data_IF_413262073195
#
_entry.id   IF_413262073195
#
_cell.length_a   1.000
_cell.length_b   1.000
_cell.length_c   1.000
_cell.angle_alpha   90.00
_cell.angle_beta   90.00
_cell.angle_gamma   90.00
#
_symmetry.space_group_name_H-M   'P 1'
#
loop_
_entity.id
_entity.type
_entity.pdbx_description
1 polymer ?
#
# COMPACT_ATOMS: atom_id res chain seq x y z
N UNK A 1 9.23 9.99 48.82
CA UNK A 1 8.00 9.69 49.96
C UNK A 1 6.84 9.77 48.45
N UNK A 2 5.71 8.94 48.75
CA UNK A 2 4.97 8.49 47.91
C UNK A 2 3.82 9.40 47.73
N UNK A 3 3.45 10.69 48.88
CA UNK A 3 2.89 11.24 48.14
C UNK A 3 2.86 12.89 47.79
N UNK A 4 4.45 12.45 47.53
CA UNK A 4 4.72 13.47 46.44
C UNK A 4 4.72 12.83 44.92
N UNK A 5 4.36 11.57 44.88
CA UNK A 5 4.35 11.00 43.06
C UNK A 5 3.32 11.83 42.10
N UNK A 6 2.58 12.46 42.65
CA UNK A 6 1.48 13.54 41.86
C UNK A 6 2.13 14.08 41.47
N UNK A 7 2.58 14.99 42.09
CA UNK A 7 3.45 16.27 41.86
C UNK A 7 4.31 16.05 41.13
N UNK A 8 5.57 15.10 41.22
CA UNK A 8 6.55 14.28 40.28
C UNK A 8 6.26 14.00 39.11
N UNK A 9 4.91 13.60 39.01
CA UNK A 9 4.22 12.89 37.62
C UNK A 9 4.03 14.31 37.11
N UNK A 10 3.44 15.17 37.46
CA UNK A 10 2.78 16.49 36.61
C UNK A 10 4.14 16.96 36.42
N UNK A 11 4.77 17.32 36.96
CA UNK A 11 6.39 18.00 36.55
C UNK A 11 7.50 17.47 36.00
N UNK A 12 6.94 15.63 35.25
CA UNK A 12 7.42 15.37 34.49
C UNK A 12 6.95 14.97 32.91
N UNK A 13 5.14 15.32 33.48
CA UNK A 13 4.25 15.46 32.85
C UNK A 13 4.65 17.23 31.20
N UNK A 14 4.67 18.03 32.50
CA UNK A 14 5.08 19.37 31.71
C UNK A 14 6.51 19.25 31.40
N UNK A 15 7.54 18.49 31.78
CA UNK A 15 8.66 18.89 31.34
C UNK A 15 9.33 18.03 30.50
N UNK A 16 8.69 16.60 29.93
CA UNK A 16 9.29 16.03 28.95
C UNK A 16 8.09 16.05 28.09
N UNK A 17 6.64 15.71 28.61
CA UNK A 17 5.97 15.11 27.16
C UNK A 17 4.92 16.49 27.15
N UNK A 18 5.21 18.01 27.00
CA UNK A 18 4.46 18.90 27.26
C UNK A 18 4.50 18.79 25.20
N UNK A 19 3.17 18.51 24.85
CA UNK A 19 2.82 18.92 23.05
C UNK A 19 2.33 20.34 23.36
N UNK A 20 3.24 21.20 22.44
CA UNK A 20 3.03 22.66 22.54
C UNK A 20 2.14 22.79 21.42
N UNK A 21 1.71 22.13 20.45
CA UNK A 21 0.89 21.78 19.34
C UNK A 21 0.72 20.20 18.95
N UNK A 22 -0.27 20.06 18.79
CA UNK A 22 -0.66 18.95 17.91
C UNK A 22 -0.50 19.46 16.24
N UNK A 23 0.42 18.55 15.76
CA UNK A 23 0.67 19.16 14.08
C UNK A 23 -0.81 18.61 13.39
N UNK A 24 -1.27 18.60 11.87
CA UNK A 24 -2.26 18.09 11.23
C UNK A 24 -1.83 16.26 11.08
N UNK A 25 -0.22 16.65 10.81
CA UNK A 25 0.23 14.94 11.01
C UNK A 25 -0.13 14.48 12.57
N UNK A 26 0.01 14.78 13.49
CA UNK A 26 -0.57 14.15 14.97
C UNK A 26 -1.99 14.04 14.94
N UNK A 27 -2.52 14.90 14.17
CA UNK A 27 -4.15 14.45 14.30
C UNK A 27 -4.44 13.20 13.16
N UNK A 28 -3.81 13.34 12.13
CA UNK A 28 -4.31 12.58 11.08
C UNK A 28 -3.85 11.06 11.59
N UNK A 29 -2.70 11.17 12.27
CA UNK A 29 -1.94 9.75 13.23
C UNK A 29 -3.47 9.33 13.95
N UNK A 30 -3.95 10.10 14.82
CA UNK A 30 -4.65 9.73 16.16
C UNK A 30 -5.78 8.98 15.52
N UNK A 31 -6.30 9.48 14.24
CA UNK A 31 -7.38 9.61 13.63
C UNK A 31 -7.83 8.02 13.29
N UNK A 32 -5.95 8.20 12.55
CA UNK A 32 -5.93 6.34 11.49
C UNK A 32 -5.57 5.52 13.18
N UNK A 33 -5.54 5.76 13.97
CA UNK A 33 -5.60 4.72 15.21
C UNK A 33 -6.96 4.61 15.85
N UNK A 34 -7.67 5.24 15.76
CA UNK A 34 -8.91 5.16 16.37
C UNK A 34 -10.39 4.56 15.17
N UNK A 35 -9.93 4.63 14.13
CA UNK A 35 -10.32 3.78 12.76
C UNK A 35 -9.97 2.59 12.47
N UNK A 36 -8.72 2.05 13.15
CA UNK A 36 -8.49 0.87 13.38
C UNK A 36 -8.72 -0.12 14.30
N UNK A 37 -8.62 0.74 15.40
CA UNK A 37 -9.25 -0.03 16.77
C UNK A 37 -10.89 -0.08 16.45
N UNK A 38 -11.36 0.28 15.97
CA UNK A 38 -12.74 0.45 15.40
C UNK A 38 -13.05 -0.88 14.35
N UNK A 39 -12.15 -0.96 13.46
CA UNK A 39 -12.04 -1.68 12.39
C UNK A 39 -11.84 -3.07 13.41
N UNK A 40 -10.66 -3.26 14.06
CA UNK A 40 -10.87 -4.18 14.88
C UNK A 40 -11.40 -4.93 15.48
N UNK A 41 -12.49 -4.33 16.22
CA UNK A 41 -13.53 -4.07 17.24
C UNK A 41 -14.87 -4.79 16.45
N UNK A 42 -14.90 -3.52 14.94
CA UNK A 42 -16.04 -4.49 14.28
C UNK A 42 -15.47 -5.77 13.76
N UNK A 43 -14.98 -6.75 13.25
CA UNK A 43 -14.36 -7.46 12.52
C UNK A 43 -15.00 -8.58 13.74
N UNK A 44 -14.71 -8.64 15.30
CA UNK A 44 -15.14 -9.63 16.02
C UNK A 44 -16.39 -9.91 16.01
N UNK A 45 -16.96 -9.13 15.59
CA UNK A 45 -18.98 -9.39 15.49
C UNK A 45 -19.06 -10.13 13.73
N UNK A 46 -18.51 -10.59 13.43
CA UNK A 46 -18.75 -11.32 12.28
C UNK A 46 -17.79 -12.79 12.37
N UNK A 47 -19.10 -13.93 11.77
CA UNK A 47 -18.41 -14.97 11.74
C UNK A 47 -17.51 -15.54 10.80
N UNK A 48 -18.12 -14.84 9.53
CA UNK A 48 -17.49 -14.84 8.32
C UNK A 48 -16.58 -13.75 7.72
N UNK A 49 -15.03 -13.68 7.31
CA UNK A 49 -14.23 -12.56 7.01
C UNK A 49 -14.38 -11.60 5.59
N UNK A 50 -15.66 -12.39 4.76
CA UNK A 50 -15.82 -12.27 3.67
C UNK A 50 -17.13 -11.24 3.62
N UNK A 51 -17.82 -11.69 4.85
CA UNK A 51 -19.25 -10.48 5.52
C UNK A 51 -18.53 -9.65 6.00
N UNK A 52 -17.52 -9.49 6.78
CA UNK A 52 -17.03 -7.82 7.51
C UNK A 52 -16.04 -7.26 6.67
N UNK A 53 -15.60 -7.83 5.32
CA UNK A 53 -15.33 -7.05 4.25
C UNK A 53 -16.02 -6.23 3.18
N UNK A 54 -17.13 -6.82 3.19
CA UNK A 54 -18.69 -6.28 2.39
C UNK A 54 -19.10 -5.44 3.33
N UNK A 55 -18.78 -5.15 4.59
CA UNK A 55 -19.94 -4.49 5.38
C UNK A 55 -18.90 -3.00 5.57
N UNK A 56 -17.34 -2.98 5.22
CA UNK A 56 -16.91 -2.03 5.75
C UNK A 56 -16.90 -1.30 4.39
N UNK A 57 -17.80 -1.65 3.46
CA UNK A 57 -17.88 -0.70 2.34
C UNK A 57 -16.55 -0.21 1.55
N UNK A 58 -15.76 -0.48 1.29
CA UNK A 58 -14.59 -0.12 0.88
C UNK A 58 -14.52 0.28 -0.34
N UNK A 59 -14.07 1.36 -0.70
CA UNK A 59 -13.81 2.07 -1.86
C UNK A 59 -12.30 2.14 -1.85
N UNK A 60 -12.08 1.54 -3.23
CA UNK A 60 -10.29 1.77 -3.76
C UNK A 60 -10.36 3.07 -4.88
N UNK A 61 -9.79 4.34 -4.77
CA UNK A 61 -9.66 4.84 -5.98
C UNK A 61 -8.14 5.18 -6.83
N UNK A 62 -7.96 4.31 -7.67
CA UNK A 62 -6.75 4.76 -8.60
C UNK A 62 -6.73 5.21 -9.93
N UNK A 63 -5.52 6.01 -9.51
CA UNK A 63 -5.43 7.18 -10.58
C UNK A 63 -3.62 7.05 -10.78
N UNK A 64 -3.53 7.19 -12.16
CA UNK A 64 -2.10 8.35 -12.73
C UNK A 64 -1.60 9.28 -11.64
N UNK A 65 -0.25 8.98 -11.40
CA UNK A 65 0.59 10.17 -10.08
C UNK A 65 0.28 11.51 -10.77
N UNK A 66 0.57 12.64 -10.20
CA UNK A 66 0.73 13.67 -10.75
C UNK A 66 0.81 14.45 -10.10
N UNK A 67 1.86 16.09 -10.44
CA UNK A 67 2.20 16.73 -9.42
C UNK A 67 1.95 16.78 -7.83
N UNK A 68 0.83 16.99 -7.74
CA UNK A 68 0.42 16.62 -6.23
C UNK A 68 0.63 15.24 -5.28
N UNK A 69 0.90 14.38 -5.72
CA UNK A 69 0.73 12.67 -5.65
C UNK A 69 2.02 12.33 -5.09
N UNK A 70 2.58 12.80 -6.62
CA UNK A 70 4.09 12.36 -6.61
C UNK A 70 5.01 12.53 -5.19
N UNK A 71 4.96 13.49 -4.21
CA UNK A 71 5.88 14.00 -3.53
C UNK A 71 5.34 12.99 -2.06
N UNK A 72 3.93 12.12 -2.14
CA UNK A 72 3.41 11.02 -1.45
C UNK A 72 4.32 9.69 -2.01
N UNK A 73 4.23 9.95 -3.31
CA UNK A 73 4.78 8.25 -3.91
C UNK A 73 6.15 8.03 -3.37
N UNK A 74 6.66 9.15 -3.38
CA UNK A 74 8.58 9.63 -3.29
C UNK A 74 8.50 9.17 -1.51
N UNK A 75 7.88 9.28 -0.81
CA UNK A 75 7.63 9.21 0.47
C UNK A 75 7.51 7.48 0.68
N UNK A 76 6.48 7.34 0.35
CA UNK A 76 6.03 5.79 0.59
C UNK A 76 7.05 5.10 0.04
N UNK A 77 7.76 5.26 -1.34
CA UNK A 77 9.22 4.45 -1.35
C UNK A 77 10.10 4.28 -0.22
N UNK A 78 10.16 5.38 0.19
CA UNK A 78 11.64 5.45 1.60
C UNK A 78 11.21 4.90 2.74
N UNK A 79 9.50 4.43 3.10
CA UNK A 79 9.32 4.34 4.73
C UNK A 79 8.40 3.08 4.41
N UNK A 80 8.39 2.61 3.45
CA UNK A 80 7.36 0.97 3.26
C UNK A 80 8.45 0.00 3.18
N UNK A 81 8.61 -1.08 3.76
CA UNK A 81 9.41 -2.33 4.00
C UNK A 81 8.57 -3.29 3.72
N UNK A 82 7.28 -3.41 4.79
CA UNK A 82 6.72 -4.67 5.01
C UNK A 82 5.97 -5.22 4.00
N UNK A 83 5.21 -4.66 2.53
CA UNK A 83 5.17 -4.60 1.68
C UNK A 83 5.17 -3.83 0.83
N UNK A 84 6.29 -4.60 -0.04
CA UNK A 84 7.01 -3.79 -0.40
C UNK A 84 8.38 -4.74 -1.55
N UNK A 85 7.89 -4.96 -2.91
CA UNK A 85 8.26 -6.51 -3.37
C UNK A 85 9.98 -5.89 -4.08
N UNK A 86 10.33 -5.16 -3.76
CA UNK A 86 11.20 -4.66 -4.71
C UNK A 86 12.45 -3.68 -3.58
N UNK A 87 11.87 -3.01 -3.22
CA UNK A 87 12.34 -2.17 -1.96
C UNK A 87 12.81 -1.00 -2.83
N UNK A 88 12.81 -0.73 -4.30
CA UNK A 88 13.63 0.17 -4.44
C UNK A 88 13.04 1.71 -3.88
N UNK A 89 14.26 2.86 -3.61
CA UNK A 89 13.89 4.07 -3.10
C UNK A 89 13.88 5.12 -4.21
N UNK A 90 12.63 6.17 -4.12
CA UNK A 90 12.86 7.04 -5.60
C UNK A 90 13.00 8.46 -4.64
N UNK A 91 13.37 9.29 -5.11
CA UNK A 91 13.26 11.06 -5.00
C UNK A 91 11.35 11.29 -5.68
N UNK A 92 11.74 12.36 -5.52
CA UNK A 92 9.98 12.91 -7.02
C UNK A 92 11.27 13.33 -7.92
N UNK A 93 12.19 13.58 -7.81
CA UNK A 93 13.19 13.69 -9.35
C UNK A 93 13.22 12.82 -10.23
N UNK A 94 12.99 11.36 -9.33
CA UNK A 94 13.29 10.02 -10.29
C UNK A 94 12.07 9.53 -10.46
N UNK A 95 11.19 9.55 -9.57
CA UNK A 95 9.46 9.55 -10.74
C UNK A 95 9.43 10.47 -11.50
N UNK A 96 9.35 11.82 -11.97
CA UNK A 96 9.19 12.35 -12.86
C UNK A 96 10.23 11.83 -14.05
N UNK A 97 11.33 11.22 -13.97
CA UNK A 97 12.35 10.53 -14.86
C UNK A 97 11.58 9.87 -15.74
N UNK A 98 11.10 8.95 -14.58
CA UNK A 98 10.07 7.84 -14.77
C UNK A 98 9.32 7.73 -15.75
N UNK A 99 8.02 8.80 -15.30
CA UNK A 99 6.93 9.03 -16.14
C UNK A 99 7.23 9.98 -17.70
N UNK A 100 8.77 10.75 -17.57
CA UNK A 100 8.81 11.56 -18.96
C UNK A 100 9.76 10.23 -20.21
N UNK A 101 9.76 9.57 -18.98
CA UNK A 101 10.48 8.36 -20.14
C UNK A 101 9.33 7.29 -20.41
N UNK A 102 8.36 7.48 -19.87
CA UNK A 102 6.92 6.91 -20.51
C UNK A 102 6.76 5.77 -19.59
N UNK A 103 7.21 5.50 -18.47
CA UNK A 103 6.60 4.68 -17.11
C UNK A 103 5.33 5.45 -16.63
N UNK A 104 4.47 4.46 -15.75
CA UNK A 104 3.29 4.46 -15.61
C UNK A 104 3.56 4.46 -13.75
N UNK A 105 2.89 5.51 -13.36
CA UNK A 105 2.79 5.52 -12.10
C UNK A 105 1.49 5.54 -11.23
N UNK A 106 0.80 4.65 -10.51
CA UNK A 106 -0.07 4.72 -9.95
C UNK A 106 -0.23 4.36 -8.66
N UNK A 107 -1.45 5.63 -8.31
CA UNK A 107 -1.57 5.66 -6.86
C UNK A 107 -2.64 4.89 -6.22
N UNK A 108 -2.54 4.25 -5.36
CA UNK A 108 -3.94 3.64 -4.05
C UNK A 108 -4.32 4.84 -2.99
N UNK A 109 -5.49 4.97 -3.45
CA UNK A 109 -5.90 5.76 -1.96
C UNK A 109 -7.40 4.90 -1.14
N UNK A 110 -7.65 4.53 -0.41
CA UNK A 110 -8.55 3.63 0.08
C UNK A 110 -9.10 4.50 1.46
N UNK A 111 -10.62 4.31 1.08
CA UNK A 111 -11.52 4.54 2.10
C UNK A 111 -12.92 3.68 2.45
N UNK A 112 -12.77 3.29 3.60
CA UNK A 112 -14.06 2.83 4.08
C UNK A 112 -15.15 3.47 4.78
N UNK A 113 -16.05 3.06 5.72
CA UNK A 113 -17.08 3.59 6.65
C UNK A 113 -16.42 4.19 7.56
N UNK A 114 -15.32 3.60 8.22
CA UNK A 114 -14.46 4.29 9.56
C UNK A 114 -13.82 5.50 9.31
N UNK A 115 -13.53 4.98 7.75
CA UNK A 115 -12.86 6.94 7.64
C UNK A 115 -11.60 6.84 6.37
N UNK A 116 -10.87 8.04 5.77
CA UNK A 116 -10.25 8.09 4.83
C UNK A 116 -8.58 7.91 5.40
N UNK A 117 -8.10 6.54 4.64
CA UNK A 117 -6.54 6.42 4.73
C UNK A 117 -5.58 7.08 3.96
N UNK A 118 -6.44 8.18 2.65
CA UNK A 118 -5.50 8.61 1.90
C UNK A 118 -4.94 7.72 0.75
N UNK A 119 -3.79 8.50 0.32
CA UNK A 119 -2.89 7.50 -0.60
C UNK A 119 -1.85 6.79 0.26
N UNK A 120 -2.39 5.35 -0.21
CA UNK A 120 -1.34 4.02 0.79
C UNK A 120 -0.85 3.10 -0.23
N UNK A 121 -1.01 3.07 -1.02
CA UNK A 121 -0.05 2.11 -2.51
C UNK A 121 0.38 2.96 -3.27
N UNK A 122 1.46 2.50 -3.84
CA UNK A 122 1.66 2.47 -5.21
C UNK A 122 2.44 1.14 -6.51
N UNK A 123 2.13 1.53 -7.43
CA UNK A 123 2.42 0.80 -8.40
C UNK A 123 3.43 1.49 -9.42
N UNK A 124 4.61 0.89 -9.55
CA UNK A 124 5.57 1.72 -10.96
C UNK A 124 5.42 0.81 -11.79
N UNK A 125 5.73 1.08 -13.35
CA UNK A 125 5.77 -0.23 -14.24
C UNK A 125 6.81 1.36 -15.56
N UNK A 126 8.03 0.58 -15.30
CA UNK A 126 8.96 0.80 -16.26
C UNK A 126 9.24 -0.06 -17.10
N UNK A 127 9.80 0.13 -18.37
CA UNK A 127 9.98 -0.35 -19.39
C UNK A 127 9.90 -2.28 -19.17
N UNK A 128 8.48 -1.96 -19.34
CA UNK A 128 7.61 -3.56 -19.48
C UNK A 128 7.73 -4.01 -18.23
N UNK A 129 8.31 -3.71 -16.97
CA UNK A 129 8.03 -4.14 -15.84
C UNK A 129 7.40 -3.78 -14.63
N UNK A 130 6.65 -4.29 -13.99
CA UNK A 130 6.21 -3.87 -12.81
C UNK A 130 7.51 -3.36 -11.93
N UNK A 131 8.57 -2.37 -12.24
CA UNK A 131 9.35 -2.06 -10.92
C UNK A 131 9.22 -2.13 -9.49
N UNK A 132 8.27 -1.21 -9.19
CA UNK A 132 7.53 -1.29 -7.39
C UNK A 132 6.40 -1.50 -7.25
N UNK A 133 5.91 -2.35 -6.36
CA UNK A 133 4.41 -2.30 -6.04
C UNK A 133 4.47 -2.63 -4.23
N UNK A 134 4.27 -1.67 -3.90
CA UNK A 134 4.06 -1.39 -2.18
C UNK A 134 3.14 -0.91 -1.85
N UNK A 135 2.57 -1.53 -0.81
CA UNK A 135 0.97 -1.05 0.07
C UNK A 135 1.47 -0.55 1.72
N UNK A 136 0.94 0.66 2.34
CA UNK A 136 1.22 1.25 3.53
C UNK A 136 0.57 -0.52 4.48
N UNK A 137 1.40 -0.79 5.34
CA UNK A 137 0.47 -1.64 6.44
C UNK A 137 -0.84 -1.29 7.20
N UNK A 138 -1.12 -0.34 7.06
CA UNK A 138 -2.35 -0.11 7.80
C UNK A 138 -3.46 -0.09 6.92
N UNK A 139 -3.46 -0.52 5.70
CA UNK A 139 -4.28 -1.22 4.64
C UNK A 139 -4.58 -2.67 4.68
N UNK A 140 -3.19 -3.43 4.97
CA UNK A 140 -2.79 -4.76 5.11
C UNK A 140 -3.58 -5.75 5.31
N UNK A 141 -3.98 -7.13 4.76
CA UNK A 141 -4.88 -7.98 5.34
C UNK A 141 -6.09 -7.49 5.56
N UNK A 142 -6.17 -7.20 4.10
CA UNK A 142 -7.86 -7.24 3.74
C UNK A 142 -8.41 -7.37 2.26
N UNK A 143 -6.76 -7.70 1.50
CA UNK A 143 -7.41 -8.38 0.16
C UNK A 143 -7.15 -7.21 -0.62
N UNK A 144 -6.62 -5.84 -0.71
CA UNK A 144 -6.24 -4.87 -0.98
C UNK A 144 -5.46 -4.55 -2.16
N UNK A 145 -4.35 -5.25 -1.59
CA UNK A 145 -2.82 -5.52 -2.56
C UNK A 145 -3.00 -6.37 -3.74
N UNK A 146 -4.20 -7.77 -3.89
CA UNK A 146 -5.15 -7.95 -4.89
C UNK A 146 -5.58 -7.16 -5.98
N UNK A 147 -6.88 -6.56 -5.55
CA UNK A 147 -7.27 -5.47 -5.95
C UNK A 147 -6.91 -4.72 -7.02
N UNK A 148 -5.61 -3.60 -5.99
CA UNK A 148 -5.11 -2.97 -6.45
C UNK A 148 -4.08 -3.30 -8.01
N UNK A 149 -3.53 -4.65 -7.92
CA UNK A 149 -2.69 -5.22 -9.38
C UNK A 149 -3.73 -5.54 -9.96
N UNK A 150 -4.86 -6.21 -9.59
CA UNK A 150 -5.55 -6.62 -10.84
C UNK A 150 -6.16 -5.75 -11.14
N UNK A 151 -6.80 -4.44 -10.57
CA UNK A 151 -7.17 -3.66 -11.37
C UNK A 151 -6.05 -2.60 -12.15
N UNK A 152 -5.06 -2.65 -12.01
CA UNK A 152 -4.07 -1.76 -12.78
C UNK A 152 -3.10 -2.86 -13.82
N UNK A 153 -3.66 -4.02 -13.87
CA UNK A 153 -3.17 -5.27 -14.78
C UNK A 153 -4.49 -4.79 -16.05
N UNK A 154 -5.47 -5.11 -15.85
CA UNK A 154 -6.93 -4.51 -16.29
C UNK A 154 -6.62 -3.17 -17.01
N UNK A 155 -6.40 -1.84 -16.47
CA UNK A 155 -5.70 -0.75 -17.73
C UNK A 155 -4.62 -1.37 -18.38
N UNK A 156 -3.78 -1.56 -17.90
CA UNK A 156 -2.22 -1.96 -18.46
C UNK A 156 -3.06 -2.39 -19.75
N UNK A 157 -3.51 -3.66 -19.83
CA UNK A 157 -4.16 -4.49 -20.74
C UNK A 157 -5.15 -4.01 -21.71
N UNK A 158 -5.48 -3.09 -21.23
CA UNK A 158 -6.78 -2.02 -21.70
C UNK A 158 -5.75 -0.88 -23.34
N UNK A 159 -4.57 -0.40 -22.46
CA UNK A 159 -3.63 0.11 -23.10
C UNK A 159 -2.44 -0.67 -24.32
N UNK A 160 -2.87 -2.13 -24.16
CA UNK A 160 -2.15 -3.49 -25.03
C UNK A 160 -1.21 -4.02 -24.76
N UNK A 161 -0.59 -3.77 -23.42
CA UNK A 161 0.55 -4.63 -22.69
C UNK A 161 -0.14 -5.64 -23.18
N UNK A 162 0.58 -6.43 -23.53
CA UNK A 162 0.69 -8.23 -23.45
C UNK A 162 1.14 -9.23 -22.99
N UNK A 163 2.53 -8.26 -22.20
CA UNK A 163 3.25 -9.02 -21.71
C UNK A 163 4.06 -8.20 -20.62
N UNK A 164 3.77 -8.73 -19.24
CA UNK A 164 5.08 -7.99 -18.13
C UNK A 164 5.37 -8.73 -16.94
N UNK A 165 6.85 -8.25 -16.92
CA UNK A 165 7.47 -8.76 -16.07
C UNK A 165 7.19 -8.09 -14.74
N UNK A 166 7.73 -8.67 -13.56
CA UNK A 166 8.10 -8.23 -12.39
C UNK A 166 9.34 -8.65 -11.63
N UNK A 167 9.62 -8.31 -10.40
CA UNK A 167 10.73 -8.94 -9.81
C UNK A 167 9.93 -8.86 -8.10
N UNK A 168 10.37 -10.12 -7.39
CA UNK A 168 10.55 -10.02 -5.78
C UNK A 168 12.01 -9.87 -5.48
N UNK A 169 12.48 -8.95 -4.50
CA UNK A 169 14.04 -9.12 -4.06
C UNK A 169 13.67 -9.08 -2.85
N UNK A 170 14.22 -9.95 -1.80
CA UNK A 170 14.04 -10.15 -0.64
C UNK A 170 14.73 -9.93 0.60
N UNK A 171 14.29 -9.12 1.69
CA UNK A 171 14.69 -8.13 2.81
C UNK A 171 14.30 -9.31 4.21
N UNK A 172 14.67 -8.72 5.07
CA UNK A 172 14.71 -9.15 6.47
C UNK A 172 13.15 -8.51 6.56
N UNK A 173 12.40 -7.57 6.10
CA UNK A 173 11.02 -7.23 6.09
C UNK A 173 10.11 -7.22 5.40
N UNK A 174 10.19 -8.16 4.36
CA UNK A 174 9.11 -8.42 2.89
C UNK A 174 8.97 -9.46 3.14
N UNK A 175 9.32 -10.83 3.72
CA UNK A 175 9.05 -12.10 3.54
C UNK A 175 7.37 -12.28 3.33
N UNK A 176 6.43 -11.50 4.00
CA UNK A 176 5.52 -11.51 4.01
C UNK A 176 4.77 -11.65 2.07
N UNK A 177 5.80 -10.91 1.15
CA UNK A 177 5.39 -10.66 0.07
C UNK A 177 6.12 -11.97 -0.99
N UNK A 178 6.81 -12.55 -0.68
CA UNK A 178 7.48 -13.55 -1.63
C UNK A 178 6.98 -14.45 -2.35
N UNK A 179 5.41 -14.73 -1.85
CA UNK A 179 4.63 -15.98 -3.14
C UNK A 179 3.43 -15.07 -3.38
N UNK A 180 3.69 -13.44 -3.30
CA UNK A 180 2.63 -12.71 -4.19
C UNK A 180 2.62 -12.60 -5.10
N UNK A 181 3.69 -12.61 -6.66
CA UNK A 181 3.37 -13.05 -8.22
C UNK A 181 3.00 -13.92 -8.35
N UNK A 182 2.90 -15.29 -7.45
CA UNK A 182 2.79 -16.24 -7.46
C UNK A 182 1.43 -16.70 -7.35
N UNK A 183 0.51 -16.16 -6.28
CA UNK A 183 -0.52 -16.41 -6.07
C UNK A 183 -1.32 -15.25 -7.24
N UNK A 184 -0.99 -14.10 -7.80
CA UNK A 184 -1.40 -13.52 -8.52
C UNK A 184 -1.35 -14.30 -10.21
N UNK A 185 -0.68 -15.25 -10.66
CA UNK A 185 -0.49 -15.47 -11.88
C UNK A 185 0.40 -15.28 -12.73
N UNK A 186 1.65 -14.87 -11.69
CA UNK A 186 2.93 -14.55 -12.77
C UNK A 186 3.54 -15.60 -12.49
N UNK A 187 4.33 -16.16 -13.87
CA UNK A 187 5.12 -17.60 -13.95
C UNK A 187 6.59 -17.08 -13.49
N UNK A 188 7.03 -17.69 -13.00
CA UNK A 188 8.55 -17.31 -12.29
C UNK A 188 9.27 -18.13 -13.68
N UNK A 189 10.44 -17.19 -13.58
CA UNK A 189 11.37 -17.27 -15.33
C UNK A 189 13.33 -17.40 -14.49
N UNK A 190 13.02 -17.07 -13.79
CA UNK A 190 14.29 -16.99 -12.73
C UNK A 190 14.43 -16.94 -11.20
N UNK A 191 15.45 -17.46 -10.94
CA UNK A 191 15.59 -17.87 -9.49
C UNK A 191 17.19 -17.12 -8.57
N UNK A 192 17.13 -15.99 -8.33
CA UNK A 192 19.04 -15.41 -7.97
C UNK A 192 19.31 -17.02 -6.46
N UNK A 193 20.80 -16.33 -6.19
CA UNK A 193 20.93 -17.28 -5.28
C UNK A 193 20.86 -16.62 -3.77
N UNK A 194 20.30 -15.14 -3.71
CA UNK A 194 20.44 -14.20 -2.79
C UNK A 194 18.60 -14.79 -2.32
N UNK A 195 17.97 -15.45 -3.29
CA UNK A 195 16.47 -15.50 -2.70
C UNK A 195 15.47 -14.97 -3.58
N UNK A 196 16.08 -13.84 -4.56
CA UNK A 196 15.34 -12.43 -5.52
C UNK A 196 14.56 -13.65 -6.72
N UNK A 197 13.52 -13.26 -7.11
CA UNK A 197 12.67 -13.95 -7.94
C UNK A 197 12.52 -13.29 -9.54
N UNK A 198 12.69 -13.31 -10.32
CA UNK A 198 11.78 -12.85 -11.36
C UNK A 198 11.32 -13.37 -12.47
N UNK A 199 9.37 -12.67 -11.99
CA UNK A 199 8.75 -13.16 -12.77
C UNK A 199 8.42 -12.69 -14.44
N UNK A 200 7.34 -13.53 -15.00
CA UNK A 200 6.59 -13.07 -16.09
C UNK A 200 5.15 -13.04 -16.37
N UNK A 201 4.37 -12.24 -16.77
CA UNK A 201 2.71 -12.55 -16.82
C UNK A 201 2.36 -11.90 -17.95
N UNK A 202 1.69 -13.17 -18.77
CA UNK A 202 0.84 -12.78 -20.02
C UNK A 202 -0.14 -12.23 -19.78
N UNK A 203 -0.26 -10.97 -19.96
CA UNK A 203 -1.62 -9.76 -19.82
C UNK A 203 -2.95 -10.33 -20.38
N UNK A 204 -2.08 -10.94 -21.20
CA UNK A 204 -3.97 -11.64 -22.29
C UNK A 204 -4.81 -12.21 -22.03
N UNK A 205 -4.32 -13.32 -21.33
CA UNK A 205 -4.82 -14.51 -20.73
C UNK A 205 -4.99 -13.52 -19.10
N UNK A 206 -4.65 -13.14 -18.55
CA UNK A 206 -4.06 -12.69 -16.42
C UNK A 206 -5.86 -11.98 -16.12
N UNK A 207 -6.05 -13.17 -15.10
CA UNK A 207 -7.19 -13.10 -14.65
C UNK A 207 -7.48 -11.80 -13.76
N UNK A 208 -7.38 -10.79 -14.12
CA UNK A 208 -7.88 -9.64 -13.87
C UNK A 208 -9.49 -9.20 -12.92
N UNK A 209 -9.99 -10.09 -12.59
CA UNK A 209 -11.24 -9.79 -12.13
C UNK A 209 -10.76 -9.32 -9.93
N UNK A 210 -11.49 -8.57 -9.55
CA UNK A 210 -11.39 -7.83 -8.65
C UNK A 210 -12.67 -8.21 -7.77
N UNK A 211 -12.74 -8.69 -6.21
CA UNK A 211 -13.95 -9.30 -5.70
C UNK A 211 -14.64 -7.65 -4.94
N UNK A 212 -15.74 -8.61 -5.45
CA UNK A 212 -17.60 -7.10 -5.22
C UNK A 212 -17.66 -6.79 -3.98
N UNK A 213 -16.22 -7.06 -2.66
CA UNK A 213 -16.31 -6.31 -1.60
C UNK A 213 -15.57 -5.12 -1.72
N UNK A 214 -15.09 -4.58 -3.15
CA UNK A 214 -14.79 -3.32 -3.42
C UNK A 214 -15.30 -2.82 -4.49
N UNK A 215 -15.52 -1.05 -4.15
CA UNK A 215 -15.88 0.05 -5.03
C UNK A 215 -14.66 0.42 -5.68
N UNK A 216 -15.09 -0.03 -7.11
CA UNK A 216 -13.37 0.38 -7.78
C UNK A 216 -13.41 1.70 -8.53
N UNK A 217 -12.65 2.88 -8.29
CA UNK A 217 -12.65 4.09 -9.00
C UNK A 217 -11.28 4.27 -9.72
N UNK A 218 -11.64 4.19 -10.83
CA UNK A 218 -10.32 4.76 -11.63
C UNK A 218 -10.42 6.34 -12.56
N UNK A 219 -9.34 7.10 -12.15
CA UNK A 219 -9.59 8.15 -12.41
C UNK A 219 -7.78 8.33 -13.65
#
# INVERSE_FOLDING_TARGET
>A
QPYRLPEFLRDMADRYFRIYALTAEDRAKTEQYRANAARAEAARGYADFGDYLRSLGMVLTIRRADDFTRPRVAQMTQKTNQFNLTTCRYSEADIRRIEDSGGRVYTLSVRDRFGDSGITGCLIVADGAIDTLLLSCRILGRGIERAFLRTVLALLRREGVATLSACYLPTAKNGQTARFYDREGFTPVARGADGSVRYTLDLTAADTAVDACYTIECE
#
